data_IF_967065188789
#
_entry.id   IF_967065188789
#
_cell.length_a   1.000
_cell.length_b   1.000
_cell.length_c   1.000
_cell.angle_alpha   90.00
_cell.angle_beta   90.00
_cell.angle_gamma   90.00
#
_symmetry.space_group_name_H-M   'P 1'
#
loop_
_entity.id
_entity.type
_entity.pdbx_description
1 polymer ?
#
# COMPACT_ATOMS: atom_id res chain seq x y z
N UNK A 1 31.08 17.98 -54.65
CA UNK A 1 30.94 18.13 -53.05
C UNK A 1 29.21 18.83 -53.26
N UNK A 2 28.05 17.46 -52.54
CA UNK A 2 26.62 18.14 -52.50
C UNK A 2 26.68 18.97 -51.12
N UNK A 3 26.23 20.47 -50.95
CA UNK A 3 26.30 20.93 -49.58
C UNK A 3 24.95 20.67 -49.14
N UNK A 4 25.17 19.31 -48.29
CA UNK A 4 23.82 19.14 -47.70
C UNK A 4 23.17 20.35 -46.49
N UNK A 5 22.59 21.05 -47.39
CA UNK A 5 21.83 22.02 -46.30
C UNK A 5 21.30 21.61 -45.47
N UNK A 6 21.74 22.05 -44.48
CA UNK A 6 21.50 22.01 -42.67
C UNK A 6 20.23 22.86 -42.70
N UNK A 7 18.59 21.97 -42.64
CA UNK A 7 17.42 22.15 -42.37
C UNK A 7 17.55 22.64 -40.83
N UNK A 8 17.35 23.54 -40.23
CA UNK A 8 17.70 24.15 -38.90
C UNK A 8 15.98 23.95 -38.24
N UNK A 9 15.66 23.31 -36.90
CA UNK A 9 14.38 23.33 -36.63
C UNK A 9 13.83 24.64 -36.47
N UNK A 10 12.48 24.90 -36.50
CA UNK A 10 12.01 26.25 -36.44
C UNK A 10 11.78 26.47 -35.36
N UNK A 11 11.72 27.69 -34.66
CA UNK A 11 11.14 28.39 -33.18
C UNK A 11 9.51 27.72 -32.88
N UNK A 12 8.82 27.87 -33.84
CA UNK A 12 7.45 27.73 -33.83
C UNK A 12 6.89 25.92 -33.44
N UNK A 13 7.98 25.38 -34.39
CA UNK A 13 7.93 23.45 -33.82
C UNK A 13 8.54 23.48 -32.73
N UNK A 14 8.74 24.18 -32.14
CA UNK A 14 10.05 23.97 -30.60
C UNK A 14 8.64 24.55 -29.84
N UNK A 15 8.32 25.53 -29.95
CA UNK A 15 7.12 26.09 -29.21
C UNK A 15 5.81 25.54 -29.16
N UNK A 16 5.41 24.39 -30.24
CA UNK A 16 4.62 23.68 -30.16
C UNK A 16 4.88 22.31 -29.48
N UNK A 17 5.56 22.20 -29.70
CA UNK A 17 5.90 20.80 -28.86
C UNK A 17 6.32 20.78 -27.40
N UNK A 18 6.86 21.78 -27.17
CA UNK A 18 6.59 22.58 -25.24
C UNK A 18 4.84 22.41 -24.77
N UNK A 19 4.44 23.68 -25.91
CA UNK A 19 2.73 23.06 -25.41
C UNK A 19 2.20 22.05 -25.13
N UNK A 20 2.41 21.24 -26.14
CA UNK A 20 1.47 19.59 -26.28
C UNK A 20 2.60 18.78 -25.12
N UNK A 21 4.03 18.52 -24.60
CA UNK A 21 4.66 17.98 -23.42
C UNK A 21 4.23 18.89 -22.28
N UNK A 22 3.35 19.68 -22.57
CA UNK A 22 2.88 20.87 -20.81
C UNK A 22 1.73 20.03 -20.98
N UNK A 23 0.73 20.32 -21.52
CA UNK A 23 -0.46 19.42 -21.43
C UNK A 23 -0.44 18.24 -21.17
N UNK A 24 0.19 17.40 -21.68
CA UNK A 24 0.11 15.64 -21.11
C UNK A 24 0.68 15.76 -19.66
N UNK A 25 2.18 16.71 -19.64
CA UNK A 25 3.09 16.45 -18.33
C UNK A 25 1.94 16.77 -16.86
N UNK A 26 0.77 17.53 -17.34
CA UNK A 26 0.13 18.02 -16.26
C UNK A 26 -1.45 16.85 -15.80
N UNK A 27 -1.41 16.27 -16.87
CA UNK A 27 -2.38 15.13 -16.58
C UNK A 27 -1.50 13.65 -16.20
N UNK A 28 -0.41 13.39 -16.80
CA UNK A 28 0.56 12.23 -16.59
C UNK A 28 1.09 12.36 -15.11
N UNK A 29 1.72 13.46 -14.60
CA UNK A 29 2.78 13.44 -13.44
C UNK A 29 1.70 13.19 -12.55
N UNK A 30 0.36 13.40 -12.16
CA UNK A 30 0.02 13.19 -10.72
C UNK A 30 -0.39 11.76 -10.96
N UNK A 31 -0.88 11.67 -12.38
CA UNK A 31 -1.18 9.98 -12.43
C UNK A 31 0.06 8.85 -12.11
N UNK A 32 1.27 9.22 -12.42
CA UNK A 32 2.48 8.37 -12.17
C UNK A 32 2.81 8.70 -10.93
N UNK A 33 2.61 9.61 -10.26
CA UNK A 33 3.07 9.64 -9.21
C UNK A 33 1.67 8.64 -7.77
N UNK A 34 0.78 8.91 -8.14
CA UNK A 34 -0.42 7.86 -7.69
C UNK A 34 -0.01 6.63 -7.95
N UNK A 35 0.47 6.26 -9.41
CA UNK A 35 0.81 4.60 -9.60
C UNK A 35 2.16 4.34 -8.66
N UNK A 36 3.22 5.31 -8.86
CA UNK A 36 4.45 4.93 -7.63
C UNK A 36 3.82 5.10 -6.32
N UNK A 37 3.34 5.48 -6.21
CA UNK A 37 2.48 5.20 -4.54
C UNK A 37 2.22 4.29 -4.18
N UNK A 38 0.99 3.60 -4.94
CA UNK A 38 0.27 2.83 -5.03
C UNK A 38 1.42 1.05 -5.21
N UNK A 39 2.62 1.07 -5.60
CA UNK A 39 3.26 0.46 -6.31
C UNK A 39 3.96 -0.08 -4.56
N UNK A 40 4.47 1.51 -3.88
CA UNK A 40 5.50 1.20 -2.38
C UNK A 40 4.23 0.58 -1.78
N UNK A 41 2.84 1.10 -1.47
CA UNK A 41 1.98 0.51 -0.76
C UNK A 41 1.70 -0.39 -0.76
N UNK A 42 1.93 -1.45 -1.66
CA UNK A 42 1.88 -2.64 -1.85
C UNK A 42 2.44 -3.20 -0.70
N UNK A 43 3.93 -3.22 -0.41
CA UNK A 43 4.57 -3.94 0.75
C UNK A 43 3.82 -3.85 1.83
N UNK A 44 3.20 -2.63 2.31
CA UNK A 44 2.45 -2.16 3.59
C UNK A 44 1.18 -3.72 3.72
N UNK A 45 0.56 -3.52 2.53
CA UNK A 45 -0.94 -4.66 2.34
C UNK A 45 -0.38 -5.75 2.34
N UNK A 46 0.85 -6.44 1.66
CA UNK A 46 1.32 -7.72 2.10
C UNK A 46 1.96 -7.94 3.66
N UNK A 47 2.67 -6.66 4.25
CA UNK A 47 3.10 -7.02 5.38
C UNK A 47 1.52 -7.12 6.72
N UNK A 48 0.17 -6.32 5.92
CA UNK A 48 -0.62 -7.15 7.05
C UNK A 48 -1.23 -7.93 6.48
N UNK A 49 -1.01 -8.33 5.20
CA UNK A 49 -2.14 -9.69 5.01
C UNK A 49 -0.69 -10.88 5.69
N UNK A 50 0.53 -10.69 5.96
CA UNK A 50 0.91 -11.80 6.19
C UNK A 50 0.55 -12.02 7.97
N UNK A 51 0.36 -10.58 8.51
CA UNK A 51 -0.18 -10.88 10.11
C UNK A 51 -1.79 -11.49 9.99
N UNK A 52 -2.51 -10.92 8.86
CA UNK A 52 -3.71 -11.74 8.62
C UNK A 52 -3.84 -13.33 8.59
N UNK A 53 -3.18 -13.56 7.89
CA UNK A 53 -2.96 -15.05 7.89
C UNK A 53 -2.06 -15.84 8.81
N UNK A 54 -1.51 -15.09 9.97
CA UNK A 54 -1.15 -15.47 11.03
C UNK A 54 -2.04 -15.66 11.93
N UNK A 55 -2.91 -15.08 12.03
CA UNK A 55 -4.38 -14.53 12.94
C UNK A 55 -5.20 -15.87 12.67
N UNK A 56 -5.57 -16.05 11.22
CA UNK A 56 -6.58 -17.03 10.68
C UNK A 56 -5.65 -18.52 11.25
N UNK A 57 -4.50 -18.60 11.16
CA UNK A 57 -3.94 -19.89 11.31
C UNK A 57 -4.26 -19.91 13.27
N UNK A 58 -3.83 -18.92 13.97
CA UNK A 58 -3.82 -19.04 15.37
C UNK A 58 -5.50 -19.34 16.08
N UNK A 59 -6.23 -18.42 15.44
CA UNK A 59 -7.48 -18.80 15.42
C UNK A 59 -8.04 -20.22 15.42
N UNK A 60 -7.73 -20.70 14.70
CA UNK A 60 -8.39 -22.33 13.88
C UNK A 60 -7.52 -23.39 14.83
N UNK A 61 -6.09 -23.18 15.50
CA UNK A 61 -5.42 -24.15 15.69
C UNK A 61 -5.23 -23.83 17.31
N UNK A 62 -4.82 -22.71 17.95
CA UNK A 62 -4.24 -22.09 19.21
C UNK A 62 -5.56 -21.62 19.83
N UNK A 63 -6.13 -20.65 19.15
CA UNK A 63 -6.86 -19.52 20.18
C UNK A 63 -8.03 -20.09 20.57
N UNK A 64 -8.38 -21.30 20.54
CA UNK A 64 -10.04 -22.22 20.59
C UNK A 64 -10.74 -21.45 20.08
N UNK A 65 -10.41 -21.04 19.14
CA UNK A 65 -11.62 -19.66 18.05
C UNK A 65 -12.05 -18.37 18.66
N UNK A 66 -11.10 -18.58 19.91
CA UNK A 66 -11.37 -16.92 20.58
C UNK A 66 -10.09 -15.79 19.97
N UNK A 67 -10.37 -15.03 19.57
CA UNK A 67 -9.79 -13.32 18.40
C UNK A 67 -9.14 -13.26 20.10
N UNK A 68 -9.14 -12.75 21.25
CA UNK A 68 -8.72 -12.50 22.42
C UNK A 68 -7.56 -13.41 22.61
N UNK A 69 -7.29 -14.33 21.88
CA UNK A 69 -6.26 -15.01 22.34
C UNK A 69 -4.66 -14.98 20.75
N UNK A 70 -4.88 -14.52 20.09
CA UNK A 70 -4.56 -14.22 18.51
C UNK A 70 -4.46 -12.49 18.27
N UNK A 71 -4.32 -11.86 19.78
CA UNK A 71 -4.38 -10.25 19.21
C UNK A 71 -2.79 -9.77 19.53
N UNK A 72 -1.50 -10.58 19.85
CA UNK A 72 -0.43 -10.13 19.92
C UNK A 72 0.71 -11.20 19.21
N UNK A 73 1.45 -10.41 18.88
CA UNK A 73 2.45 -11.21 18.07
C UNK A 73 2.86 -12.09 18.35
N UNK A 74 3.10 -12.39 19.36
CA UNK A 74 4.02 -13.81 20.35
C UNK A 74 2.83 -15.01 20.22
N UNK A 75 1.42 -14.53 20.62
CA UNK A 75 0.29 -15.59 20.00
C UNK A 75 0.17 -16.08 19.05
N UNK A 76 0.12 -15.23 18.08
CA UNK A 76 -0.14 -15.26 16.82
C UNK A 76 1.59 -16.27 16.01
N UNK A 77 2.31 -16.43 17.07
CA UNK A 77 3.62 -16.30 16.20
C UNK A 77 4.19 -15.92 14.97
N UNK A 78 4.52 -14.71 15.36
CA UNK A 78 5.08 -13.83 14.03
C UNK A 78 5.89 -12.54 14.72
N UNK A 79 7.22 -12.46 14.37
CA UNK A 79 7.63 -11.51 15.19
C UNK A 79 7.33 -10.33 14.18
N UNK A 80 6.96 -8.90 14.61
CA UNK A 80 6.75 -7.81 14.62
C UNK A 80 7.87 -7.14 13.40
N UNK A 81 9.11 -6.84 14.24
CA UNK A 81 10.11 -6.37 13.32
C UNK A 81 10.76 -6.92 12.04
N UNK A 82 10.07 -8.45 12.05
CA UNK A 82 10.25 -8.94 10.37
C UNK A 82 8.97 -9.04 9.79
N UNK A 83 7.89 -8.41 10.11
CA UNK A 83 6.72 -7.70 9.53
C UNK A 83 6.86 -6.45 9.08
N UNK A 84 7.57 -5.62 9.61
CA UNK A 84 7.87 -4.08 9.61
C UNK A 84 9.49 -4.03 9.03
N UNK A 85 9.55 -4.69 8.12
CA UNK A 85 11.36 -5.12 7.39
C UNK A 85 11.41 -4.47 6.42
N UNK A 86 10.25 -4.35 5.93
CA UNK A 86 9.79 -3.13 4.68
C UNK A 86 10.27 -1.92 4.61
N UNK A 87 10.49 -1.64 3.51
CA UNK A 87 11.03 -0.20 2.79
C UNK A 87 10.22 0.80 3.40
N UNK A 88 8.72 0.74 2.62
CA UNK A 88 7.95 1.43 2.55
C UNK A 88 6.59 1.39 3.67
N UNK A 89 7.23 0.62 4.42
CA UNK A 89 6.33 0.19 6.00
C UNK A 89 7.25 0.60 7.23
N UNK A 90 6.12 1.83 7.56
CA UNK A 90 6.00 2.36 9.23
C UNK A 90 5.78 1.78 10.11
N UNK A 91 5.06 1.15 10.00
CA UNK A 91 4.49 0.08 11.71
C UNK A 91 2.94 -0.44 10.75
N UNK A 92 3.51 -1.91 11.27
CA UNK A 92 2.18 -3.00 12.00
C UNK A 92 2.00 -2.90 13.15
N UNK A 93 0.45 -2.95 13.26
CA UNK A 93 0.07 -2.87 14.60
C UNK A 93 -1.55 -3.98 15.26
N UNK A 94 -1.30 -4.20 16.03
CA UNK A 94 -2.57 -5.56 16.51
C UNK A 94 -3.21 -4.59 16.94
N UNK A 95 -4.67 -4.32 16.78
CA UNK A 95 -5.23 -3.29 18.13
C UNK A 95 -6.08 -4.46 19.31
N UNK A 96 -5.54 -4.34 21.10
CA UNK A 96 -6.07 -5.73 21.28
C UNK A 96 -7.43 -5.29 21.43
N UNK A 97 -8.11 -4.62 21.29
CA UNK A 97 -9.71 -4.51 21.64
C UNK A 97 -10.62 -4.42 20.57
N UNK A 98 -9.98 -4.28 19.63
CA UNK A 98 -10.63 -4.61 18.03
C UNK A 98 -10.42 -5.38 17.03
N UNK A 99 -9.15 -6.49 18.00
CA UNK A 99 -8.15 -7.63 17.04
C UNK A 99 -8.21 -6.73 15.41
N UNK A 100 -8.56 -5.30 15.23
CA UNK A 100 -7.90 -5.14 13.87
C UNK A 100 -6.27 -5.06 13.77
N UNK A 101 -5.72 -5.69 12.48
CA UNK A 101 -4.43 -4.93 12.08
C UNK A 101 -4.22 -3.37 11.23
N UNK A 102 -3.22 -3.09 12.35
CA UNK A 102 -3.06 -1.68 10.89
C UNK A 102 -1.66 -1.49 10.70
N UNK A 103 -1.49 -1.38 9.08
CA UNK A 103 -1.16 -0.93 8.74
C UNK A 103 -0.50 0.40 8.34
N UNK A 104 0.55 1.10 8.22
CA UNK A 104 0.71 2.53 8.20
C UNK A 104 2.36 2.59 7.04
N UNK A 105 2.22 3.17 5.68
CA UNK A 105 3.13 3.43 5.03
C UNK A 105 3.52 4.34 4.85
N UNK A 106 5.41 4.33 4.70
CA UNK A 106 6.23 5.65 4.98
C UNK A 106 5.76 6.78 3.50
N UNK A 107 4.25 6.48 2.94
CA UNK A 107 4.15 7.58 1.84
C UNK A 107 4.23 8.86 2.76
N UNK A 108 4.16 10.02 1.87
CA UNK A 108 3.83 11.31 2.52
C UNK A 108 2.49 12.13 3.34
N UNK A 109 1.56 11.02 2.98
CA UNK A 109 0.14 11.23 3.47
C UNK A 109 0.40 10.33 4.54
N UNK A 110 0.69 9.31 5.00
CA UNK A 110 1.22 8.15 6.45
C UNK A 110 -0.08 7.33 6.22
N UNK A 111 -0.29 6.91 4.80
CA UNK A 111 -1.66 6.14 4.52
C UNK A 111 -1.78 5.22 5.63
N UNK A 112 -2.93 4.47 6.10
CA UNK A 112 -3.01 3.27 6.93
C UNK A 112 -4.21 2.31 5.73
N UNK A 113 -3.75 1.06 6.45
CA UNK A 113 -4.52 0.18 5.54
C UNK A 113 -4.68 -0.77 6.60
N UNK A 114 -6.16 -1.07 7.18
CA UNK A 114 -6.86 -1.42 8.51
C UNK A 114 -7.76 -2.89 7.77
N UNK A 115 -7.35 -4.03 8.43
CA UNK A 115 -7.80 -5.18 8.60
C UNK A 115 -8.77 -5.45 9.94
N UNK A 116 -10.06 -5.19 10.08
CA UNK A 116 -11.07 -5.89 10.76
C UNK A 116 -11.22 -7.19 10.85
N UNK A 117 -10.90 -8.31 12.15
CA UNK A 117 -11.44 -9.48 11.93
C UNK A 117 -12.84 -9.66 12.60
N UNK A 118 -14.15 -10.21 12.00
CA UNK A 118 -14.94 -10.40 12.55
C UNK A 118 -15.24 -12.22 12.84
N UNK A 119 -15.69 -12.51 13.59
CA UNK A 119 -15.60 -13.97 14.17
C UNK A 119 -17.07 -14.41 14.09
N UNK A 120 -17.74 -14.93 13.68
CA UNK A 120 -18.71 -15.93 13.22
C UNK A 120 -18.81 -17.12 12.79
N UNK A 121 -19.56 -18.05 13.38
CA UNK A 121 -20.05 -19.35 12.45
C UNK A 121 -18.43 -20.37 12.85
N UNK A 122 -17.54 -20.04 13.27
CA UNK A 122 -15.98 -20.73 13.72
C UNK A 122 -15.20 -20.12 11.88
N UNK A 123 -15.55 -19.38 11.44
CA UNK A 123 -15.17 -18.42 10.26
C UNK A 123 -14.50 -16.82 10.88
N UNK A 124 -13.91 -16.51 9.97
CA UNK A 124 -13.62 -15.11 9.98
C UNK A 124 -13.38 -14.48 8.92
N UNK A 125 -14.30 -13.62 9.16
CA UNK A 125 -14.42 -12.64 8.11
C UNK A 125 -13.81 -10.66 8.26
N UNK A 126 -13.50 -10.71 7.18
CA UNK A 126 -12.11 -9.40 7.69
C UNK A 126 -12.71 -8.71 6.29
N UNK A 127 -12.83 -7.02 7.08
CA UNK A 127 -13.00 -6.11 6.36
C UNK A 127 -12.39 -4.63 6.22
N UNK A 128 -12.07 -4.70 5.28
CA UNK A 128 -10.74 -3.45 4.79
C UNK A 128 -11.32 -1.75 5.15
N UNK A 129 -10.48 -1.24 6.01
CA UNK A 129 -10.90 -0.05 6.25
C UNK A 129 -9.13 0.84 5.99
N UNK A 130 -9.67 1.85 6.18
CA UNK A 130 -8.10 3.05 5.95
C UNK A 130 -8.14 4.05 5.18
N UNK A 131 -6.87 5.27 4.90
CA UNK A 131 -6.73 6.20 4.29
C UNK A 131 -6.63 6.28 3.23
N UNK A 132 -5.74 4.87 2.87
CA UNK A 132 -5.59 4.08 1.37
C UNK A 132 -6.68 4.04 0.26
N UNK A 133 -7.27 3.98 0.74
CA UNK A 133 -8.76 3.86 -0.31
C UNK A 133 -9.20 4.93 -0.66
N UNK A 134 -9.60 6.09 0.34
CA UNK A 134 -9.44 7.53 -0.17
C UNK A 134 -8.50 8.17 -0.80
N UNK A 135 -7.45 7.57 -0.75
CA UNK A 135 -5.84 8.20 -1.43
C UNK A 135 -5.56 6.97 -2.64
N UNK A 136 -6.41 6.07 -2.97
CA UNK A 136 -6.56 5.44 -4.24
C UNK A 136 -5.25 4.83 -4.05
N UNK A 137 -4.37 4.14 -3.04
CA UNK A 137 -3.57 3.38 -3.30
C UNK A 137 -3.51 2.19 -2.97
N UNK A 138 -4.63 1.89 -2.10
CA UNK A 138 -5.03 0.51 -1.95
C UNK A 138 -6.19 0.22 -2.90
#
# INVERSE_FOLDING_TARGET
MKKQTQKGFTLIELMIVVAIIGILAAVALPAYQTYTEKAKFSEVVLAVSSVKSAIDVCYQTRGDRNLGNCDEYDEIGAVKAQVEAGAEVDTVTINTTTKAIEGKGKDSSASTYILTPTAANNTLTWEQTGTCIANGIC
#
